data_IF_835447440747
#
_entry.id   IF_835447440747
#
_cell.length_a   1.000
_cell.length_b   1.000
_cell.length_c   1.000
_cell.angle_alpha   90.00
_cell.angle_beta   90.00
_cell.angle_gamma   90.00
#
_symmetry.space_group_name_H-M   'P 1'
#
loop_
_entity.id
_entity.type
_entity.pdbx_description
1 polymer ?
#
# COMPACT_ATOMS: atom_id res chain seq x y z
N UNK A 1 -15.25 47.82 -42.44
CA UNK A 1 -15.70 45.67 -42.43
C UNK A 1 -14.99 44.99 -41.02
N UNK A 2 -15.26 45.26 -39.85
CA UNK A 2 -13.86 45.80 -39.18
C UNK A 2 -14.56 45.65 -37.24
N UNK A 3 -16.24 45.61 -37.41
CA UNK A 3 -16.75 44.98 -36.25
C UNK A 3 -18.00 44.23 -35.93
N UNK A 4 -17.20 42.85 -36.86
CA UNK A 4 -18.21 41.67 -36.63
C UNK A 4 -17.39 40.88 -36.00
N UNK A 5 -16.29 40.80 -35.85
CA UNK A 5 -15.60 39.19 -36.33
C UNK A 5 -14.77 39.54 -34.77
N UNK A 6 -15.21 40.43 -34.17
CA UNK A 6 -14.82 40.63 -32.52
C UNK A 6 -15.45 39.80 -31.19
N UNK A 7 -16.86 39.61 -31.68
CA UNK A 7 -17.53 38.77 -30.78
C UNK A 7 -17.52 37.16 -30.46
N UNK A 8 -17.40 36.67 -31.61
CA UNK A 8 -17.36 35.12 -31.86
C UNK A 8 -16.20 34.22 -31.21
N UNK A 9 -15.30 35.50 -30.87
CA UNK A 9 -14.02 34.96 -29.90
C UNK A 9 -14.25 34.02 -28.74
N UNK A 10 -15.40 34.98 -27.87
CA UNK A 10 -15.22 34.85 -26.67
C UNK A 10 -16.53 34.06 -25.80
N UNK A 11 -16.89 32.90 -26.65
CA UNK A 11 -18.43 32.24 -26.63
C UNK A 11 -17.40 30.57 -26.47
N UNK A 12 -16.25 30.48 -26.93
CA UNK A 12 -15.91 29.36 -26.96
C UNK A 12 -14.57 28.63 -25.59
N UNK A 13 -14.67 29.66 -24.76
CA UNK A 13 -13.73 29.25 -23.53
C UNK A 13 -14.07 28.56 -22.05
N UNK A 14 -15.26 28.17 -22.53
CA UNK A 14 -16.01 27.28 -20.90
C UNK A 14 -16.55 26.25 -21.20
N UNK A 15 -15.80 25.13 -21.90
CA UNK A 15 -16.71 23.76 -22.09
C UNK A 15 -15.95 22.86 -21.97
N UNK A 16 -14.57 22.83 -21.62
CA UNK A 16 -13.80 22.00 -21.56
C UNK A 16 -13.11 21.01 -20.30
N UNK A 17 -13.70 22.25 -19.07
CA UNK A 17 -13.21 21.92 -17.70
C UNK A 17 -14.63 20.97 -16.89
N UNK A 18 -15.29 20.11 -17.79
CA UNK A 18 -15.84 19.31 -17.47
C UNK A 18 -16.77 17.77 -17.01
N UNK A 19 -15.58 17.25 -17.33
CA UNK A 19 -15.40 15.59 -18.01
C UNK A 19 -13.77 14.59 -17.37
N UNK A 20 -13.83 15.44 -16.24
CA UNK A 20 -12.49 14.06 -15.76
C UNK A 20 -12.59 14.18 -14.49
N UNK A 21 -14.05 13.61 -13.68
CA UNK A 21 -14.46 13.43 -12.85
C UNK A 21 -15.41 11.95 -12.79
N UNK A 22 -14.54 11.16 -13.70
CA UNK A 22 -15.20 9.59 -13.86
C UNK A 22 -13.87 8.84 -12.81
N UNK A 23 -14.80 8.85 -11.61
CA UNK A 23 -14.69 7.86 -10.92
C UNK A 23 -14.05 6.90 -10.57
N UNK A 24 -12.76 7.39 -9.42
CA UNK A 24 -12.03 6.18 -9.00
C UNK A 24 -13.12 5.78 -7.60
N UNK A 25 -13.68 4.71 -8.06
CA UNK A 25 -14.31 3.84 -7.28
C UNK A 25 -13.17 3.25 -6.39
N UNK A 26 -12.86 3.94 -5.30
CA UNK A 26 -12.01 3.76 -4.58
C UNK A 26 -12.07 2.48 -4.59
N UNK A 27 -10.26 2.40 -4.69
CA UNK A 27 -9.49 0.68 -4.45
C UNK A 27 -9.13 1.24 -3.71
N UNK A 28 -9.77 0.23 -2.59
CA UNK A 28 -9.73 0.10 -1.08
C UNK A 28 -8.27 -0.73 -0.47
N UNK A 29 -7.62 -0.68 -1.56
CA UNK A 29 -6.45 -1.08 -0.98
C UNK A 29 -5.56 0.54 -0.84
N UNK A 30 -4.06 -0.01 -0.37
CA UNK A 30 -3.23 0.75 -0.04
C UNK A 30 -1.70 -0.14 -0.35
N UNK A 31 -1.03 0.95 -0.58
CA UNK A 31 0.67 0.36 -0.79
C UNK A 31 1.31 0.49 0.79
N UNK A 32 1.83 -0.78 1.15
CA UNK A 32 2.66 -0.76 2.36
C UNK A 32 3.72 -1.27 1.70
N UNK A 33 4.79 -0.31 2.64
CA UNK A 33 6.15 -0.40 2.02
C UNK A 33 6.69 -1.43 3.13
N UNK A 34 7.58 -3.11 2.68
CA UNK A 34 7.84 -4.09 3.66
C UNK A 34 9.14 -4.02 3.89
N UNK A 35 10.00 -3.83 5.18
CA UNK A 35 11.38 -3.55 5.10
C UNK A 35 12.20 -4.31 5.71
N UNK A 36 13.41 -5.37 5.42
CA UNK A 36 13.79 -6.03 6.18
C UNK A 36 15.36 -5.13 7.47
N UNK A 37 14.31 -5.15 8.40
CA UNK A 37 15.52 -4.67 8.68
C UNK A 37 16.27 -5.82 10.06
N UNK A 38 16.16 -6.84 9.55
CA UNK A 38 17.48 -7.73 10.46
C UNK A 38 18.60 -7.79 10.06
N UNK A 39 19.32 -8.82 10.19
CA UNK A 39 20.77 -8.82 10.04
C UNK A 39 20.63 -9.79 8.80
N UNK A 40 19.74 -10.72 7.77
CA UNK A 40 20.22 -11.75 7.42
C UNK A 40 18.68 -11.79 6.13
N UNK A 41 18.74 -12.78 4.95
CA UNK A 41 17.60 -12.71 4.29
C UNK A 41 16.70 -13.56 4.59
N UNK A 42 14.90 -12.62 4.80
CA UNK A 42 14.17 -13.32 4.64
C UNK A 42 13.27 -13.48 3.98
N UNK A 43 12.26 -14.52 4.38
CA UNK A 43 11.20 -14.53 3.45
C UNK A 43 9.68 -14.15 4.04
N UNK A 44 8.90 -13.14 3.30
CA UNK A 44 7.99 -12.27 4.27
C UNK A 44 7.13 -12.65 3.62
N UNK A 45 5.79 -13.36 4.11
CA UNK A 45 4.52 -13.29 3.48
C UNK A 45 3.32 -12.22 4.42
N UNK A 46 3.45 -10.92 3.36
CA UNK A 46 2.59 -9.46 3.55
C UNK A 46 1.03 -10.52 4.67
N UNK A 47 0.40 -11.48 4.12
CA UNK A 47 -0.80 -11.70 4.52
C UNK A 47 -0.60 -13.39 5.45
N UNK A 48 0.63 -13.71 5.76
CA UNK A 48 1.15 -14.62 6.34
C UNK A 48 1.34 -16.19 5.28
N UNK A 49 1.70 -17.14 6.07
CA UNK A 49 2.49 -18.07 5.30
C UNK A 49 1.69 -18.93 4.46
N UNK A 50 0.12 -18.85 4.64
CA UNK A 50 -0.93 -19.49 4.05
C UNK A 50 -1.33 -18.94 2.68
N UNK A 51 -0.77 -17.78 2.57
CA UNK A 51 -1.02 -16.85 1.07
C UNK A 51 0.55 -16.94 0.68
N UNK A 52 1.42 -17.87 0.13
CA UNK A 52 2.39 -17.95 0.02
C UNK A 52 2.71 -17.01 -1.61
N UNK A 53 1.46 -16.78 -2.29
CA UNK A 53 1.46 -16.44 -3.35
C UNK A 53 1.86 -14.54 -3.37
N UNK A 54 1.68 -14.63 -1.94
CA UNK A 54 2.15 -12.88 -1.82
C UNK A 54 3.61 -12.70 -1.42
N UNK A 55 4.44 -14.06 -1.21
CA UNK A 55 5.71 -13.76 -0.78
C UNK A 55 6.81 -12.87 -1.69
N UNK A 56 7.82 -12.71 -0.42
CA UNK A 56 9.11 -11.54 -1.07
C UNK A 56 10.12 -12.50 -0.14
N UNK A 57 11.30 -12.64 -0.75
CA UNK A 57 12.76 -12.82 -0.16
C UNK A 57 13.28 -11.55 -0.53
N UNK A 58 14.04 -11.03 0.69
CA UNK A 58 14.30 -10.06 1.16
C UNK A 58 15.15 -9.90 1.45
N UNK A 59 16.54 -9.01 1.28
CA UNK A 59 17.77 -9.47 1.76
C UNK A 59 17.74 -8.46 2.50
N UNK A 60 18.87 -7.94 3.66
CA UNK A 60 18.98 -7.04 4.91
C UNK A 60 19.13 -5.56 4.37
N UNK A 61 17.94 -5.08 4.90
CA UNK A 61 18.01 -3.61 4.22
C UNK A 61 17.12 -3.36 2.71
N UNK A 62 17.04 -4.67 2.18
CA UNK A 62 15.62 -4.28 0.92
C UNK A 62 14.72 -3.98 1.29
N UNK A 63 13.58 -3.78 0.59
CA UNK A 63 12.23 -3.33 0.36
C UNK A 63 10.95 -3.98 -0.38
N UNK A 64 10.18 -4.40 -0.14
CA UNK A 64 9.08 -4.55 -0.92
C UNK A 64 8.14 -3.98 -0.72
N UNK A 65 7.00 -3.52 -2.42
CA UNK A 65 5.83 -2.62 -2.06
C UNK A 65 4.28 -3.62 -2.38
N UNK A 66 3.85 -3.83 -1.33
CA UNK A 66 2.34 -4.65 -1.50
C UNK A 66 1.11 -4.00 -1.57
N UNK A 67 0.06 -3.80 -2.07
CA UNK A 67 -0.80 -3.33 -2.41
C UNK A 67 -1.92 -4.23 -1.30
N UNK A 68 -2.09 -3.76 -0.03
CA UNK A 68 -2.89 -4.62 0.81
C UNK A 68 -4.27 -4.19 0.67
N UNK A 69 -5.38 -4.53 0.68
CA UNK A 69 -6.54 -4.63 0.33
C UNK A 69 -6.80 -4.32 2.21
N UNK A 70 -7.47 -2.94 2.33
CA UNK A 70 -8.00 -2.23 3.82
C UNK A 70 -9.86 -2.50 3.89
N UNK A 71 -10.36 -3.11 2.76
CA UNK A 71 -11.63 -3.49 3.14
C UNK A 71 -12.67 -2.54 3.56
N UNK A 72 -12.14 -1.46 4.43
CA UNK A 72 -12.54 -0.04 5.01
C UNK A 72 -11.46 0.65 5.80
N UNK A 73 -11.82 1.74 5.98
CA UNK A 73 -11.20 2.87 6.40
C UNK A 73 -11.23 2.96 8.34
N UNK A 74 -11.55 2.14 8.80
CA UNK A 74 -12.22 2.20 10.20
C UNK A 74 -10.38 2.10 10.69
N UNK A 75 -10.24 2.29 11.51
CA UNK A 75 -8.84 2.25 12.55
C UNK A 75 -8.57 0.84 13.31
N UNK A 76 -9.81 0.09 13.67
CA UNK A 76 -9.76 -0.67 14.54
C UNK A 76 -9.77 -1.96 13.07
N UNK A 77 -10.19 -1.41 12.11
CA UNK A 77 -9.98 -2.92 11.19
C UNK A 77 -8.61 -3.88 10.97
N UNK A 78 -9.12 -5.22 10.61
CA UNK A 78 -7.71 -6.07 10.56
C UNK A 78 -7.71 -6.03 9.09
N UNK A 79 -6.26 -5.70 8.67
CA UNK A 79 -6.00 -5.56 7.68
C UNK A 79 -5.20 -6.65 7.00
N UNK A 80 -3.77 -7.11 7.82
CA UNK A 80 -3.28 -8.04 7.43
C UNK A 80 -2.20 -8.55 8.54
N UNK A 81 -1.90 -9.95 8.20
CA UNK A 81 -1.17 -10.73 9.38
C UNK A 81 0.40 -10.63 8.49
N UNK A 82 1.71 -10.08 8.81
CA UNK A 82 2.84 -10.17 8.43
C UNK A 82 3.56 -11.13 8.87
N UNK A 83 4.46 -11.85 8.17
CA UNK A 83 5.26 -12.95 8.90
C UNK A 83 6.33 -12.68 7.79
N UNK A 84 7.38 -13.47 8.58
CA UNK A 84 8.99 -13.37 8.12
C UNK A 84 9.39 -15.07 8.53
N UNK A 85 9.93 -15.51 8.21
CA UNK A 85 11.14 -16.62 7.83
C UNK A 85 12.43 -16.32 7.78
N UNK A 86 13.35 -17.14 8.32
CA UNK A 86 14.46 -16.98 7.79
C UNK A 86 14.58 -18.24 6.78
N UNK A 87 15.91 -18.53 6.44
CA UNK A 87 17.02 -19.23 5.66
C UNK A 87 16.12 -21.33 6.20
N UNK A 88 16.35 -21.14 7.50
CA UNK A 88 15.85 -22.41 7.94
C UNK A 88 14.26 -22.33 8.23
N UNK A 89 13.52 -21.84 7.53
CA UNK A 89 12.01 -21.34 7.83
C UNK A 89 11.69 -21.54 9.29
N UNK A 90 12.23 -20.75 10.25
CA UNK A 90 12.01 -20.52 11.75
C UNK A 90 11.28 -19.17 11.50
N UNK A 91 10.11 -18.92 11.94
CA UNK A 91 9.01 -17.83 12.12
C UNK A 91 10.37 -16.75 13.43
N UNK A 92 10.80 -15.80 12.82
CA UNK A 92 11.43 -14.46 13.19
C UNK A 92 10.59 -13.35 13.44
N UNK A 93 9.67 -13.09 12.66
CA UNK A 93 8.67 -11.62 12.53
C UNK A 93 7.15 -12.44 12.57
N UNK A 94 6.26 -11.98 13.54
CA UNK A 94 4.93 -12.19 13.03
C UNK A 94 4.00 -11.29 13.68
N UNK A 95 2.92 -10.24 12.86
CA UNK A 95 2.40 -8.94 13.72
C UNK A 95 1.15 -8.87 12.78
N UNK A 96 0.18 -9.01 13.65
CA UNK A 96 -1.24 -8.16 13.10
C UNK A 96 -1.23 -6.60 12.88
N UNK A 97 -1.91 -6.48 11.94
CA UNK A 97 -2.02 -5.01 11.66
C UNK A 97 -3.70 -4.67 11.67
N UNK A 98 -3.81 -3.62 11.97
CA UNK A 98 -5.01 -2.81 11.62
C UNK A 98 -4.82 -1.62 10.86
N UNK A 99 -5.97 -1.73 10.09
CA UNK A 99 -5.52 0.01 9.28
C UNK A 99 -5.38 1.14 10.46
N UNK A 100 -5.52 1.32 11.71
CA UNK A 100 -4.97 2.27 11.98
C UNK A 100 -3.61 2.11 12.37
N UNK A 101 -3.02 1.01 12.56
CA UNK A 101 -1.85 0.70 13.10
C UNK A 101 -0.60 1.32 11.48
N UNK A 102 -0.93 0.33 10.70
CA UNK A 102 -0.67 1.13 9.64
C UNK A 102 -0.72 2.64 9.60
N UNK A 103 -1.53 3.23 9.57
CA UNK A 103 -1.33 4.69 9.25
C UNK A 103 -0.97 5.28 10.02
N UNK A 104 -0.35 4.71 11.16
CA UNK A 104 0.32 5.53 12.50
C UNK A 104 1.88 5.20 11.51
N UNK A 105 2.28 3.98 11.28
CA UNK A 105 3.51 3.67 10.99
C UNK A 105 3.84 4.39 9.67
N UNK A 106 2.34 4.88 9.08
CA UNK A 106 2.95 5.85 7.37
C UNK A 106 3.11 5.03 6.46
N UNK A 107 2.00 3.38 6.62
CA UNK A 107 2.57 2.53 5.47
C UNK A 107 3.40 2.11 5.28
N UNK A 108 4.44 1.97 6.12
CA UNK A 108 5.54 1.14 6.42
C UNK A 108 6.04 -0.02 7.21
N UNK A 109 6.00 -1.07 6.93
CA UNK A 109 6.42 -2.72 7.91
C UNK A 109 7.52 -2.52 8.00
N UNK A 110 8.29 -2.63 9.33
CA UNK A 110 10.00 -2.52 9.41
C UNK A 110 9.63 -4.12 10.20
N UNK A 111 10.82 -5.05 9.20
CA UNK A 111 10.47 -6.69 9.64
C UNK A 111 11.66 -6.84 10.65
N UNK A 112 11.42 -6.78 11.91
CA UNK A 112 12.23 -6.82 12.84
C UNK A 112 12.87 -8.24 13.65
N UNK A 113 13.87 -9.18 13.67
CA UNK A 113 14.01 -10.30 14.72
C UNK A 113 13.18 -10.09 16.03
N UNK A 114 13.21 -11.78 16.18
CA UNK A 114 12.11 -11.73 17.13
C UNK A 114 10.55 -11.63 17.85
N UNK A 115 10.21 -10.53 16.66
CA UNK A 115 8.85 -9.67 16.95
C UNK A 115 7.52 -10.38 16.41
N UNK A 116 7.61 -11.25 17.86
CA UNK A 116 5.97 -12.41 17.52
C UNK A 116 4.78 -11.76 18.19
N UNK A 117 3.99 -11.36 17.23
CA UNK A 117 2.77 -10.48 18.26
C UNK A 117 1.50 -10.95 17.07
N UNK A 118 1.60 -12.31 17.41
CA UNK A 118 0.57 -12.54 16.53
C UNK A 118 -0.09 -13.66 17.56
#
# INVERSE_FOLDING_TARGET
>A
MDSMIRNLIRGALLSVLGLLITACLGDLSQEVRIVNDTAYTVTVYPYGQNEPQYSHVLDPGASAQELMLTSDTDAGTYVARVEAVDGSHTLVFCHRYTYGELQQLGWQVHVKDRELRC
#
